data_IF_565314312157
#
_entry.id   IF_565314312157
#
_cell.length_a   1.000
_cell.length_b   1.000
_cell.length_c   1.000
_cell.angle_alpha   90.00
_cell.angle_beta   90.00
_cell.angle_gamma   90.00
#
_symmetry.space_group_name_H-M   'P 1'
#
loop_
_entity.id
_entity.type
_entity.pdbx_description
1 polymer ?
#
# COMPACT_ATOMS: atom_id res chain seq x y z
N UNK A 1 19.07 14.22 -46.23
CA UNK A 1 18.66 13.14 -45.82
C UNK A 1 18.92 14.32 -43.65
N UNK A 2 17.31 14.09 -43.90
CA UNK A 2 17.23 14.93 -42.17
C UNK A 2 16.43 13.70 -41.42
N UNK A 3 17.71 13.23 -40.28
CA UNK A 3 17.36 11.93 -39.35
C UNK A 3 15.98 12.80 -38.29
N UNK A 4 14.75 12.67 -38.42
CA UNK A 4 13.72 12.52 -37.40
C UNK A 4 13.85 11.68 -36.44
N UNK A 5 14.66 11.70 -34.99
CA UNK A 5 14.36 11.00 -33.89
C UNK A 5 12.99 10.86 -33.29
N UNK A 6 12.50 9.81 -33.47
CA UNK A 6 11.33 9.27 -33.11
C UNK A 6 11.14 8.92 -31.62
N UNK A 7 11.01 10.24 -30.76
CA UNK A 7 10.75 10.09 -29.27
C UNK A 7 9.53 9.71 -28.89
N UNK A 8 9.53 8.15 -29.02
CA UNK A 8 8.33 7.59 -28.54
C UNK A 8 8.45 7.55 -27.25
N UNK A 9 7.43 8.38 -26.93
CA UNK A 9 7.14 8.05 -24.96
C UNK A 9 6.31 7.42 -24.49
N UNK A 10 7.04 6.36 -25.07
CA UNK A 10 6.58 4.42 -24.28
C UNK A 10 6.04 4.77 -22.54
N UNK A 11 4.75 4.70 -22.27
CA UNK A 11 3.88 4.47 -21.66
C UNK A 11 4.20 2.99 -20.80
N UNK A 12 5.53 3.15 -20.05
CA UNK A 12 5.57 2.26 -19.31
C UNK A 12 4.88 2.83 -18.03
N UNK A 13 3.47 1.93 -17.58
CA UNK A 13 2.92 2.29 -16.18
C UNK A 13 3.62 0.75 -15.38
N UNK A 14 4.75 0.11 -16.06
CA UNK A 14 5.41 -0.23 -14.78
C UNK A 14 6.70 0.60 -13.98
N UNK A 15 6.56 0.64 -13.31
CA UNK A 15 7.69 1.68 -12.55
C UNK A 15 8.43 0.76 -11.90
N UNK A 16 9.65 0.24 -12.70
CA UNK A 16 10.44 -0.87 -12.37
C UNK A 16 11.45 0.00 -11.73
N UNK A 17 11.37 -0.56 -10.89
CA UNK A 17 12.52 0.00 -9.70
C UNK A 17 13.42 -0.94 -9.36
N UNK A 18 14.23 -1.84 -10.80
CA UNK A 18 15.32 -2.15 -11.11
C UNK A 18 15.56 -1.04 -11.99
N UNK A 19 16.52 -0.79 -11.02
CA UNK A 19 17.62 0.67 -11.40
C UNK A 19 17.43 1.51 -10.34
N UNK A 20 17.05 1.27 -8.93
CA UNK A 20 16.73 2.87 -7.68
C UNK A 20 17.83 2.55 -6.79
N UNK A 21 19.05 1.66 -7.50
CA UNK A 21 20.32 1.61 -6.62
C UNK A 21 21.24 2.61 -6.99
N UNK A 22 21.17 4.06 -6.92
CA UNK A 22 21.67 5.40 -7.04
C UNK A 22 21.68 6.01 -5.62
N UNK A 23 22.35 6.77 -5.61
CA UNK A 23 22.65 7.51 -3.89
C UNK A 23 21.61 8.44 -4.02
N UNK A 24 20.78 8.22 -4.43
CA UNK A 24 19.96 10.07 -4.50
C UNK A 24 18.37 9.88 -4.63
N UNK A 25 18.15 10.60 -3.88
CA UNK A 25 16.65 11.07 -3.80
C UNK A 25 15.89 10.63 -5.20
N UNK A 26 14.82 9.88 -4.86
CA UNK A 26 13.95 9.77 -6.34
C UNK A 26 12.94 9.75 -6.28
N UNK A 27 11.78 10.26 -7.74
CA UNK A 27 10.43 10.70 -7.23
C UNK A 27 9.44 9.80 -8.35
N UNK A 28 8.72 9.45 -7.90
CA UNK A 28 7.87 8.69 -8.75
C UNK A 28 6.03 8.90 -8.68
N UNK A 29 5.22 8.73 -9.43
CA UNK A 29 4.13 8.91 -9.53
C UNK A 29 2.92 7.96 -9.51
N UNK A 30 2.00 7.56 -9.40
CA UNK A 30 1.12 6.53 -9.33
C UNK A 30 -0.10 7.51 -9.96
N UNK A 31 -0.67 7.05 -10.81
CA UNK A 31 -2.49 7.37 -11.32
C UNK A 31 -3.34 6.33 -10.70
N UNK A 32 -4.30 6.13 -9.83
CA UNK A 32 -5.00 5.25 -9.75
C UNK A 32 -6.70 6.11 -9.88
N UNK A 33 -7.19 5.22 -9.66
CA UNK A 33 -8.83 5.46 -9.87
C UNK A 33 -9.61 5.78 -8.23
N UNK A 34 -9.88 7.18 -7.54
CA UNK A 34 -10.35 6.79 -6.60
C UNK A 34 -11.62 6.11 -6.99
N UNK A 35 -12.80 6.37 -5.70
CA UNK A 35 -13.59 5.19 -5.48
C UNK A 35 -14.87 5.48 -6.17
N UNK A 36 -14.98 7.18 -6.76
CA UNK A 36 -15.51 7.75 -8.22
C UNK A 36 -15.03 7.62 -9.16
N UNK A 37 -14.12 6.68 -9.57
CA UNK A 37 -13.20 6.46 -10.83
C UNK A 37 -12.85 7.32 -11.12
N UNK A 38 -12.65 8.35 -11.02
CA UNK A 38 -11.29 9.54 -11.21
C UNK A 38 -9.95 9.90 -11.07
N UNK A 39 -9.51 9.71 -12.09
CA UNK A 39 -7.71 9.60 -12.24
C UNK A 39 -7.25 10.52 -11.23
N UNK A 40 -6.59 10.05 -9.86
CA UNK A 40 -6.05 11.10 -8.80
C UNK A 40 -4.54 10.73 -9.24
N UNK A 41 -3.57 11.22 -9.06
CA UNK A 41 -2.05 11.05 -8.42
C UNK A 41 -1.81 10.80 -7.36
N UNK A 42 -1.08 9.44 -7.09
CA UNK A 42 0.14 9.52 -5.82
C UNK A 42 1.32 9.69 -5.50
N UNK A 43 1.94 10.08 -4.76
CA UNK A 43 3.57 10.23 -5.10
C UNK A 43 4.66 9.38 -4.09
N UNK A 44 5.07 9.11 -4.85
CA UNK A 44 6.71 8.26 -4.02
C UNK A 44 8.13 8.95 -3.75
N UNK A 45 8.79 8.96 -2.66
CA UNK A 45 9.90 9.64 -2.62
C UNK A 45 10.70 8.46 -2.37
N UNK A 46 11.54 8.02 -2.58
CA UNK A 46 12.73 7.61 -2.03
C UNK A 46 14.01 7.76 -1.63
N UNK A 47 14.44 7.43 -0.58
CA UNK A 47 15.06 8.15 0.64
C UNK A 47 15.80 7.17 1.51
N UNK A 48 17.18 6.90 1.54
CA UNK A 48 17.79 6.04 2.35
C UNK A 48 17.14 4.64 2.38
N UNK A 49 17.09 4.19 1.46
CA UNK A 49 16.35 2.72 1.16
C UNK A 49 14.62 2.39 1.13
N UNK A 50 14.16 3.97 1.39
CA UNK A 50 12.89 3.43 1.66
C UNK A 50 11.89 4.30 1.21
N UNK A 51 10.55 3.73 0.54
CA UNK A 51 9.76 4.47 0.19
C UNK A 51 8.76 5.35 1.15
N UNK A 52 9.30 6.81 1.08
CA UNK A 52 8.48 7.68 1.35
C UNK A 52 7.21 7.96 0.59
N UNK A 53 5.83 7.57 1.43
CA UNK A 53 4.64 7.68 0.80
C UNK A 53 3.60 9.08 0.64
N UNK A 54 3.68 9.75 -0.74
CA UNK A 54 3.04 11.04 -0.56
C UNK A 54 1.30 10.48 -1.29
N UNK A 55 0.62 11.79 -1.22
CA UNK A 55 -0.67 11.94 -1.26
C UNK A 55 -1.69 12.36 0.22
N UNK A 56 -2.67 11.80 -0.45
CA UNK A 56 -3.98 12.12 1.05
C UNK A 56 -4.90 11.08 0.99
N UNK A 57 -5.02 9.93 1.88
CA UNK A 57 -6.20 8.93 1.22
C UNK A 57 -7.81 9.33 1.68
N UNK A 58 -8.09 10.62 1.99
CA UNK A 58 -9.44 11.15 2.16
C UNK A 58 -9.66 11.28 0.48
N UNK A 59 -8.76 11.77 -0.07
CA UNK A 59 -9.02 11.73 -1.72
C UNK A 59 -9.17 10.58 -2.41
N UNK A 60 -8.64 9.69 -1.77
CA UNK A 60 -8.56 8.23 -2.53
C UNK A 60 -9.91 7.60 -2.11
N UNK A 61 -10.25 8.07 -1.51
CA UNK A 61 -11.80 7.80 -1.08
C UNK A 61 -12.63 8.82 -1.18
N UNK A 62 -12.84 9.04 -2.23
CA UNK A 62 -13.84 10.59 -2.37
C UNK A 62 -14.46 11.23 -1.07
N UNK A 63 -14.08 11.26 -0.15
CA UNK A 63 -14.41 11.85 0.98
C UNK A 63 -14.63 13.50 1.11
N UNK A 64 -15.58 14.35 0.95
CA UNK A 64 -15.85 15.71 0.57
C UNK A 64 -15.07 16.41 1.76
N UNK A 65 -14.79 17.82 1.55
CA UNK A 65 -14.66 18.42 2.31
C UNK A 65 -15.87 18.72 3.77
N UNK A 66 -15.80 18.84 4.95
CA UNK A 66 -16.96 18.86 5.39
C UNK A 66 -17.67 17.67 5.87
N UNK A 67 -17.38 16.60 5.22
CA UNK A 67 -18.06 15.18 5.54
C UNK A 67 -17.30 14.71 7.11
N UNK A 68 -18.03 14.32 7.94
CA UNK A 68 -17.46 13.77 9.43
C UNK A 68 -16.95 12.36 9.52
N UNK A 69 -17.10 11.78 8.27
CA UNK A 69 -16.03 10.39 8.07
C UNK A 69 -14.81 10.20 8.38
N UNK A 70 -13.97 9.58 8.65
CA UNK A 70 -12.38 9.35 8.66
C UNK A 70 -12.20 8.83 7.58
N UNK A 71 -11.24 8.99 7.09
CA UNK A 71 -10.56 8.33 5.95
C UNK A 71 -9.26 7.19 6.87
N UNK A 72 -9.44 5.96 7.45
CA UNK A 72 -8.64 4.60 7.88
C UNK A 72 -7.92 4.03 6.85
N UNK A 73 -6.86 3.91 7.33
CA UNK A 73 -6.33 3.01 6.54
C UNK A 73 -6.14 1.51 6.97
N UNK A 74 -6.21 0.32 6.24
CA UNK A 74 -6.57 -0.74 6.49
C UNK A 74 -5.08 -1.61 6.85
N UNK A 75 -3.86 -0.88 5.98
CA UNK A 75 -2.69 -1.24 7.14
C UNK A 75 -2.01 0.17 7.13
N UNK A 76 -2.23 0.24 8.54
CA UNK A 76 -2.02 1.38 9.37
C UNK A 76 -0.61 2.51 8.99
N UNK A 77 -0.73 3.72 8.91
CA UNK A 77 0.26 4.51 9.21
C UNK A 77 1.47 4.21 9.51
N UNK A 78 1.09 3.81 10.75
CA UNK A 78 2.39 3.27 11.40
C UNK A 78 3.69 2.07 10.86
N UNK A 79 2.89 1.13 10.06
CA UNK A 79 3.47 0.16 9.63
C UNK A 79 4.25 0.61 8.50
N UNK A 80 4.06 1.72 7.49
CA UNK A 80 4.69 2.29 6.61
C UNK A 80 5.82 1.95 6.36
N UNK A 81 6.63 1.78 7.04
CA UNK A 81 8.32 1.48 7.16
C UNK A 81 8.16 0.10 7.00
N UNK A 82 7.44 -0.74 7.34
CA UNK A 82 7.88 -2.37 7.98
C UNK A 82 8.36 -3.75 6.34
N UNK A 83 9.24 -3.99 6.93
CA UNK A 83 10.07 -4.16 5.09
C UNK A 83 8.83 -5.19 4.02
N UNK A 84 7.52 -5.51 5.08
CA UNK A 84 7.02 -6.33 3.71
C UNK A 84 6.28 -5.23 2.90
N UNK A 85 5.74 -3.81 4.05
CA UNK A 85 4.99 -3.02 3.25
C UNK A 85 5.70 -2.76 2.04
N UNK A 86 6.95 -2.05 2.55
CA UNK A 86 7.97 -1.34 1.71
C UNK A 86 7.92 -2.53 0.65
N UNK A 87 8.23 -3.67 0.93
CA UNK A 87 8.39 -4.66 -0.75
C UNK A 87 7.24 -4.77 -1.24
N UNK A 88 5.92 -4.70 -1.10
CA UNK A 88 4.82 -4.77 -1.63
C UNK A 88 4.84 -3.25 -2.39
N UNK A 89 5.59 -2.21 -1.73
CA UNK A 89 5.23 -0.81 -2.89
C UNK A 89 6.26 -1.22 -4.07
N UNK A 90 7.32 -1.81 -3.69
CA UNK A 90 8.36 -2.57 -4.89
C UNK A 90 7.72 -3.35 -5.96
N UNK A 91 6.89 -4.35 -5.43
CA UNK A 91 6.31 -5.46 -6.34
C UNK A 91 5.35 -4.48 -7.55
N UNK A 92 5.58 -5.27 -8.84
CA UNK A 92 5.45 -4.71 -10.09
C UNK A 92 3.94 -4.79 -10.79
N UNK A 93 3.35 -5.72 -10.05
CA UNK A 93 1.83 -6.06 -10.32
C UNK A 93 1.20 -5.79 -9.73
N UNK A 94 1.18 -5.52 -8.36
CA UNK A 94 0.54 -5.07 -6.99
C UNK A 94 0.70 -3.34 -6.86
N UNK A 95 1.59 -2.88 -6.77
CA UNK A 95 2.25 -1.76 -6.69
C UNK A 95 1.59 -0.98 -5.70
N UNK A 96 1.83 -1.49 -4.29
CA UNK A 96 0.91 -0.92 -3.34
C UNK A 96 1.26 0.31 -2.99
N UNK A 97 0.18 1.17 -2.23
CA UNK A 97 0.94 2.15 -1.84
C UNK A 97 -0.30 2.31 -0.90
N UNK A 98 0.16 3.27 0.21
CA UNK A 98 -0.37 3.84 1.78
C UNK A 98 -2.04 4.19 1.46
N UNK A 99 -1.59 5.64 0.58
CA UNK A 99 -2.81 5.98 -0.35
C UNK A 99 -4.01 5.80 -1.12
N UNK A 100 -3.53 4.26 -1.54
CA UNK A 100 -4.54 4.13 -2.86
C UNK A 100 -5.61 3.58 -1.72
N UNK A 101 -7.06 3.79 -2.60
CA UNK A 101 -8.61 3.39 -2.09
C UNK A 101 -8.16 1.89 -1.48
N UNK A 102 -7.73 0.83 -2.45
CA UNK A 102 -7.97 -0.11 -1.94
C UNK A 102 -7.20 -0.37 -0.67
N UNK A 103 -6.13 0.80 0.29
CA UNK A 103 -5.66 0.25 1.41
C UNK A 103 -6.71 1.21 2.63
N UNK A 104 -8.22 1.56 2.23
CA UNK A 104 -8.28 2.37 2.87
C UNK A 104 -10.09 2.43 2.77
N UNK A 105 -10.78 2.81 4.01
CA UNK A 105 -12.26 2.34 3.84
C UNK A 105 -12.44 3.78 4.57
N UNK A 106 -13.84 4.58 4.58
CA UNK A 106 -14.73 5.65 4.82
C UNK A 106 -14.71 5.23 6.03
N UNK A 107 -14.79 5.43 7.63
CA UNK A 107 -15.04 5.23 8.85
C UNK A 107 -16.22 6.56 9.46
N UNK A 108 -16.80 5.98 10.53
CA UNK A 108 -17.54 7.53 11.45
C UNK A 108 -16.46 7.38 12.21
N UNK A 109 -16.17 8.71 12.40
CA UNK A 109 -15.18 9.54 13.51
C UNK A 109 -15.38 8.66 14.88
N UNK A 110 -16.74 8.08 15.49
CA UNK A 110 -16.66 7.04 16.51
C UNK A 110 -15.98 5.98 16.45
N UNK A 111 -16.10 5.20 15.32
CA UNK A 111 -15.45 3.91 14.91
C UNK A 111 -13.74 3.90 14.86
N UNK A 112 -13.10 5.61 15.17
CA UNK A 112 -11.61 5.18 15.29
C UNK A 112 -11.09 4.98 16.26
N UNK A 113 -11.89 4.85 17.36
CA UNK A 113 -11.50 4.82 19.00
C UNK A 113 -12.34 3.77 19.86
N UNK A 114 -12.07 3.20 20.53
CA UNK A 114 -10.48 3.50 21.59
C UNK A 114 -10.08 2.19 21.10
N UNK A 115 -10.58 0.81 20.03
CA UNK A 115 -9.36 0.04 19.75
C UNK A 115 -8.35 -0.13 18.79
N UNK A 116 -7.97 1.67 18.52
CA UNK A 116 -6.79 1.32 17.41
C UNK A 116 -5.22 0.60 17.58
N UNK A 117 -4.67 0.56 19.14
CA UNK A 117 -3.56 -0.01 19.59
C UNK A 117 -3.90 -1.41 18.92
N UNK A 118 -5.20 -2.12 19.35
CA UNK A 118 -5.55 -3.24 19.13
C UNK A 118 -5.73 -3.88 18.19
N UNK A 119 -6.18 -3.21 16.68
CA UNK A 119 -6.13 -3.12 15.57
C UNK A 119 -4.54 -3.02 15.16
N UNK A 120 -3.89 -2.14 15.31
CA UNK A 120 -2.18 -1.57 14.84
C UNK A 120 -1.54 -3.05 14.86
N UNK A 121 -1.65 -3.87 16.33
CA UNK A 121 -0.86 -4.88 16.59
C UNK A 121 -1.41 -6.17 15.78
N UNK A 122 -2.68 -6.23 15.55
CA UNK A 122 -3.23 -7.35 14.69
C UNK A 122 -2.60 -7.16 13.42
N UNK A 123 -2.41 -5.85 12.74
CA UNK A 123 -2.28 -5.27 11.37
C UNK A 123 -0.39 -6.11 11.50
N UNK A 124 0.82 -5.63 12.71
CA UNK A 124 1.52 -5.77 12.64
C UNK A 124 1.96 -7.47 12.77
N UNK A 125 0.90 -8.32 13.82
CA UNK A 125 1.04 -9.76 14.00
C UNK A 125 1.02 -10.72 12.07
N UNK A 126 0.01 -9.93 11.32
CA UNK A 126 -0.26 -10.62 9.97
C UNK A 126 1.10 -9.96 9.23
N UNK A 127 1.50 -8.78 9.47
CA UNK A 127 2.45 -8.81 8.43
C UNK A 127 3.65 -9.42 8.60
N UNK A 128 3.81 -9.76 10.21
CA UNK A 128 5.02 -10.45 10.30
C UNK A 128 4.84 -11.95 9.69
N UNK A 129 3.58 -12.45 10.12
CA UNK A 129 3.28 -14.03 9.14
C UNK A 129 3.70 -13.83 7.73
N UNK A 130 2.88 -12.95 7.17
CA UNK A 130 3.47 -12.61 5.85
C UNK A 130 4.97 -12.99 5.54
N UNK A 131 5.16 -11.93 6.10
CA UNK A 131 7.20 -11.88 6.20
C UNK A 131 7.47 -13.16 6.19
N UNK A 132 7.11 -14.38 7.08
CA UNK A 132 7.82 -15.42 7.46
C UNK A 132 7.18 -16.31 6.75
N UNK A 133 5.75 -16.56 6.28
CA UNK A 133 5.64 -17.42 4.92
C UNK A 133 6.55 -16.67 3.24
N UNK A 134 6.81 -15.68 3.56
CA UNK A 134 7.20 -15.22 1.96
C UNK A 134 8.75 -15.82 2.03
N UNK A 135 9.23 -15.63 3.36
CA UNK A 135 10.24 -15.96 3.29
C UNK A 135 10.90 -17.38 3.60
N UNK A 136 10.33 -18.33 4.23
CA UNK A 136 10.22 -19.83 3.75
C UNK A 136 10.10 -20.15 2.32
N UNK A 137 9.31 -19.64 1.68
CA UNK A 137 8.57 -20.14 0.61
C UNK A 137 9.86 -19.85 -0.67
N UNK A 138 10.57 -18.89 -0.47
CA UNK A 138 11.41 -18.00 -1.13
C UNK A 138 13.06 -18.77 -0.58
N UNK A 139 13.11 -19.08 0.20
CA UNK A 139 14.39 -19.35 1.27
C UNK A 139 15.49 -18.59 1.29
N UNK A 140 14.63 -17.27 1.53
CA UNK A 140 15.24 -16.28 2.25
C UNK A 140 15.17 -15.68 3.85
N UNK A 141 16.60 -15.33 4.54
CA UNK A 141 16.26 -14.96 5.61
C UNK A 141 15.37 -14.25 6.04
N UNK A 142 15.45 -12.85 4.97
CA UNK A 142 15.01 -11.35 5.56
C UNK A 142 14.26 -11.27 4.45
N UNK A 143 12.77 -10.11 4.66
CA UNK A 143 12.25 -10.17 3.53
C UNK A 143 12.90 -9.08 2.63
N UNK A 144 13.54 -8.30 2.86
CA UNK A 144 14.45 -7.01 1.68
C UNK A 144 15.01 -7.70 0.83
N UNK A 145 15.19 -9.38 0.90
CA UNK A 145 16.35 -10.07 0.08
C UNK A 145 15.28 -10.85 -0.95
N UNK A 146 13.79 -10.60 -0.74
CA UNK A 146 12.99 -11.08 -1.96
C UNK A 146 12.84 -10.51 -3.03
N UNK A 147 12.93 -10.85 -4.10
CA UNK A 147 13.04 -10.66 -5.41
C UNK A 147 11.17 -9.56 -5.40
N UNK A 148 11.34 -8.46 -6.07
CA UNK A 148 10.15 -7.61 -5.72
C UNK A 148 9.37 -8.52 -7.26
N UNK A 149 10.01 -9.05 -8.28
CA UNK A 149 9.43 -9.32 -9.58
C UNK A 149 8.64 -10.75 -9.44
N UNK A 150 9.75 -11.74 -8.91
CA UNK A 150 8.81 -12.78 -7.78
C UNK A 150 7.62 -12.76 -6.83
N UNK A 151 7.81 -11.88 -5.98
CA UNK A 151 6.66 -11.10 -5.13
C UNK A 151 5.51 -10.94 -5.71
N UNK A 152 5.71 -10.23 -7.21
CA UNK A 152 4.17 -9.49 -7.86
C UNK A 152 3.18 -10.66 -8.40
N UNK A 153 3.95 -11.63 -8.26
CA UNK A 153 3.39 -12.94 -8.91
C UNK A 153 2.83 -13.88 -7.87
N UNK A 154 2.75 -12.99 -6.35
CA UNK A 154 1.93 -13.83 -5.19
C UNK A 154 0.68 -12.77 -5.26
N UNK A 155 -0.17 -13.23 -4.49
CA UNK A 155 -1.90 -13.11 -4.28
C UNK A 155 -1.59 -11.99 -2.88
N UNK A 156 -0.32 -11.59 -2.43
CA UNK A 156 0.13 -11.24 -1.33
C UNK A 156 -0.45 -9.79 -1.17
N UNK A 157 -0.77 -9.08 -2.15
CA UNK A 157 -1.87 -7.93 -2.22
C UNK A 157 -3.22 -8.51 -1.72
N UNK A 158 -4.04 -9.60 -2.19
CA UNK A 158 -5.39 -10.30 -2.00
C UNK A 158 -5.12 -10.80 -1.06
N UNK A 159 -4.04 -11.19 -0.38
CA UNK A 159 -3.80 -12.04 1.09
C UNK A 159 -3.33 -10.69 2.17
N UNK A 160 -2.71 -9.73 2.18
CA UNK A 160 -3.09 -8.65 2.61
C UNK A 160 -4.10 -7.69 2.86
N UNK A 161 -4.84 -7.70 2.11
CA UNK A 161 -6.40 -7.16 1.85
C UNK A 161 -7.34 -8.03 2.45
N UNK A 162 -7.35 -9.36 1.79
CA UNK A 162 -8.28 -10.34 2.35
C UNK A 162 -8.28 -10.25 4.10
N UNK A 163 -6.98 -10.77 4.13
CA UNK A 163 -7.17 -10.66 5.86
C UNK A 163 -7.08 -10.02 6.85
N UNK A 164 -7.08 -8.41 6.20
CA UNK A 164 -6.97 -7.25 6.93
C UNK A 164 -8.34 -6.67 7.38
N UNK A 165 -9.11 -6.90 5.74
CA UNK A 165 -10.83 -6.80 5.57
C UNK A 165 -11.60 -7.69 6.68
N UNK A 166 -11.30 -8.60 6.67
CA UNK A 166 -11.66 -9.72 7.87
C UNK A 166 -11.58 -9.44 9.04
N UNK A 167 -10.50 -8.75 9.55
CA UNK A 167 -10.43 -8.24 11.16
C UNK A 167 -11.03 -6.69 11.25
N UNK A 168 -11.24 -5.89 10.19
CA UNK A 168 -12.27 -4.90 10.21
C UNK A 168 -13.65 -4.97 10.17
N UNK A 169 -14.19 -6.79 9.43
CA UNK A 169 -15.32 -7.18 9.85
C UNK A 169 -15.71 -7.77 11.14
N UNK A 170 -14.79 -8.30 11.54
CA UNK A 170 -14.72 -8.93 12.48
C UNK A 170 -14.75 -7.92 13.74
N UNK A 171 -13.96 -7.17 14.09
CA UNK A 171 -14.38 -5.91 14.91
C UNK A 171 -15.90 -5.43 14.60
N UNK A 172 -16.51 -5.24 13.88
CA UNK A 172 -17.81 -4.59 13.09
C UNK A 172 -19.18 -5.65 14.01
N UNK A 173 -18.38 -7.23 13.89
CA UNK A 173 -19.28 -8.23 14.30
C UNK A 173 -19.14 -8.31 16.07
N UNK A 174 -18.33 -8.21 16.55
CA UNK A 174 -17.91 -8.40 17.99
C UNK A 174 -18.79 -6.96 18.58
N UNK A 175 -18.60 -6.23 17.97
CA UNK A 175 -19.41 -4.62 18.54
C UNK A 175 -20.59 -4.70 18.92
N UNK A 176 -21.59 -5.63 17.78
CA UNK A 176 -22.94 -5.30 17.46
C UNK A 176 -23.46 -6.96 18.41
N UNK A 177 -22.79 -7.47 18.87
CA UNK A 177 -23.00 -8.86 19.76
C UNK A 177 -23.07 -8.53 21.30
N UNK A 178 -22.29 -7.34 21.61
CA UNK A 178 -21.91 -6.54 22.68
C UNK A 178 -22.94 -5.51 23.07
N UNK A 179 -23.64 -5.28 22.11
CA UNK A 179 -24.75 -4.09 22.85
C UNK A 179 -26.31 -4.19 22.35
#
# INVERSE_FOLDING_TARGET
MLSSFWGALYYLSAVPFLGWASTGTKYAVKFVKNVAGETIQIGYKFENGLIKWGGNLRKSLNIPNGDSRHAHHLIDWAARDNPVVQRAGFATKTNFHMNQPSNGIAIDAWRNQPNHPQYNQAIEDNLFNIGETLKSRFGKSRVEDLDPVRMSNLTAHKILLKRVITLCDGQTNYQKETS
#
